data_IF_738746816209
#
_entry.id   IF_738746816209
#
_cell.length_a   1.000
_cell.length_b   1.000
_cell.length_c   1.000
_cell.angle_alpha   90.00
_cell.angle_beta   90.00
_cell.angle_gamma   90.00
#
_symmetry.space_group_name_H-M   'P 1'
#
loop_
_entity.id
_entity.type
_entity.pdbx_description
1 polymer ?
#
# COMPACT_ATOMS: atom_id res chain seq x y z
N UNK A 1 0.16 26.00 22.89
CA UNK A 1 0.32 24.63 23.48
C UNK A 1 1.45 24.07 22.64
N UNK A 2 2.29 23.52 24.29
CA UNK A 2 3.46 23.25 23.96
C UNK A 2 3.12 21.60 24.37
N UNK A 3 4.55 21.21 23.45
CA UNK A 3 4.24 19.53 23.92
C UNK A 3 4.57 19.01 25.77
N UNK A 4 5.50 19.81 26.50
CA UNK A 4 5.76 19.53 27.90
C UNK A 4 4.77 20.31 28.71
N UNK A 5 3.61 20.90 28.20
CA UNK A 5 2.92 21.81 29.05
C UNK A 5 1.38 19.90 29.02
N UNK A 6 1.12 19.61 27.62
CA UNK A 6 0.25 18.01 27.66
C UNK A 6 1.13 16.74 28.58
N UNK A 7 1.86 16.85 28.39
CA UNK A 7 2.93 15.80 29.19
C UNK A 7 2.44 15.88 30.56
N UNK A 8 2.85 17.63 31.07
CA UNK A 8 2.74 17.75 32.19
C UNK A 8 1.23 17.44 32.82
N UNK A 9 -0.16 17.96 32.47
CA UNK A 9 -1.29 16.97 32.40
C UNK A 9 -1.89 16.09 32.41
N UNK A 10 -1.01 15.30 31.10
CA UNK A 10 -1.43 13.62 31.56
C UNK A 10 -0.80 12.93 32.43
N UNK A 11 0.35 13.50 32.89
CA UNK A 11 1.14 12.98 34.40
C UNK A 11 0.11 13.32 35.75
N UNK A 12 -0.39 14.65 35.84
CA UNK A 12 -1.49 14.82 36.69
C UNK A 12 -2.88 14.10 36.25
N UNK A 13 -3.17 14.03 35.56
CA UNK A 13 -4.55 12.96 35.08
C UNK A 13 -4.41 11.33 35.68
N UNK A 14 -3.14 11.29 35.17
CA UNK A 14 -2.80 9.96 35.86
C UNK A 14 -2.46 9.44 37.06
N UNK A 15 -1.90 10.46 37.91
CA UNK A 15 -1.46 10.01 39.25
C UNK A 15 -2.45 10.75 39.93
N UNK A 16 -3.03 11.83 39.55
CA UNK A 16 -3.86 12.80 40.86
C UNK A 16 -3.42 13.56 41.70
N UNK A 17 -2.12 13.25 41.42
CA UNK A 17 -1.37 14.18 42.22
C UNK A 17 -0.30 14.65 41.50
N UNK A 18 -0.37 16.39 42.29
CA UNK A 18 0.85 17.33 41.16
C UNK A 18 2.60 16.73 41.77
N UNK A 19 2.47 16.42 43.06
CA UNK A 19 3.92 16.43 43.51
C UNK A 19 4.06 15.02 42.51
N UNK A 20 3.42 13.84 42.57
CA UNK A 20 3.97 12.90 41.75
C UNK A 20 4.17 12.95 40.20
N UNK A 21 3.38 13.70 39.61
CA UNK A 21 3.40 13.95 38.63
C UNK A 21 4.53 15.02 38.16
N UNK A 22 4.90 15.62 39.08
CA UNK A 22 6.29 16.73 38.85
C UNK A 22 7.55 15.74 38.98
N UNK A 23 7.62 14.86 39.85
CA UNK A 23 8.30 13.60 40.02
C UNK A 23 8.56 12.79 39.05
N UNK A 24 7.69 12.02 38.15
CA UNK A 24 7.50 11.31 37.33
C UNK A 24 8.04 12.24 36.04
N UNK A 25 7.73 13.48 35.93
CA UNK A 25 8.21 14.83 34.43
C UNK A 25 9.85 15.15 35.18
N UNK A 26 10.00 14.96 36.23
CA UNK A 26 11.20 15.46 36.30
C UNK A 26 11.68 17.00 36.63
N UNK A 27 10.75 17.48 36.67
CA UNK A 27 10.39 19.10 37.20
C UNK A 27 10.19 19.34 38.50
N UNK A 28 10.45 20.66 39.16
CA UNK A 28 9.57 20.88 40.21
C UNK A 28 7.72 21.14 40.00
N UNK A 29 7.08 20.40 41.05
CA UNK A 29 5.94 21.09 41.31
C UNK A 29 5.41 22.44 40.98
N UNK A 30 6.00 23.39 41.31
CA UNK A 30 5.91 24.75 41.05
C UNK A 30 6.11 25.07 39.45
N UNK A 31 6.92 24.50 38.65
CA UNK A 31 7.54 24.38 37.37
C UNK A 31 6.34 23.56 36.37
N UNK A 32 5.51 22.51 37.08
CA UNK A 32 4.56 21.71 36.35
C UNK A 32 3.44 22.30 36.83
N UNK A 33 2.88 22.82 37.72
CA UNK A 33 1.99 23.66 37.98
C UNK A 33 1.34 24.45 36.75
N UNK A 34 2.66 25.48 36.86
CA UNK A 34 2.48 26.60 35.73
C UNK A 34 2.40 25.82 34.02
N UNK A 35 3.17 24.80 33.91
CA UNK A 35 2.81 24.55 32.57
C UNK A 35 1.25 24.11 31.79
N UNK A 36 0.75 23.30 33.43
CA UNK A 36 -0.56 22.84 33.07
C UNK A 36 -1.72 24.20 33.28
N UNK A 37 -1.57 24.75 33.80
CA UNK A 37 -2.06 26.46 34.05
C UNK A 37 -2.13 27.17 32.76
N UNK A 38 -1.04 27.21 32.06
CA UNK A 38 -0.92 27.28 30.90
C UNK A 38 -1.33 27.10 29.27
N UNK A 39 -1.58 25.95 29.77
CA UNK A 39 -2.47 24.49 28.96
C UNK A 39 -4.00 24.95 28.87
N UNK A 40 -4.42 25.22 30.18
CA UNK A 40 -5.57 25.52 30.51
C UNK A 40 -6.18 27.01 30.04
N UNK A 41 -5.11 27.88 29.94
CA UNK A 41 -5.57 29.20 29.76
C UNK A 41 -5.42 29.12 28.13
N UNK A 42 -4.75 28.30 27.16
CA UNK A 42 -4.86 28.14 25.86
C UNK A 42 -6.14 27.29 25.63
N UNK A 43 -6.41 26.44 26.04
CA UNK A 43 -7.71 25.63 25.76
C UNK A 43 -8.87 26.40 26.30
N UNK A 44 -9.04 27.51 27.06
CA UNK A 44 -9.83 28.35 27.50
C UNK A 44 -11.08 27.47 29.15
N UNK A 45 -10.20 26.64 29.26
CA UNK A 45 -10.48 26.42 30.50
C UNK A 45 -9.90 25.70 31.30
N UNK A 46 -11.00 25.22 32.93
CA UNK A 46 -9.82 24.41 33.91
C UNK A 46 -10.19 22.67 33.00
N UNK A 47 -8.65 22.16 33.11
CA UNK A 47 -8.90 20.45 33.46
C UNK A 47 -8.50 19.78 34.55
N UNK A 48 -8.00 20.60 35.77
CA UNK A 48 -8.22 20.01 36.61
C UNK A 48 -8.50 20.52 37.89
N UNK A 49 -9.93 20.08 38.82
CA UNK A 49 -10.17 20.41 39.95
C UNK A 49 -9.12 20.21 41.15
N UNK A 50 -9.19 21.80 41.80
CA UNK A 50 -8.06 21.41 43.22
C UNK A 50 -9.06 21.91 44.25
N UNK A 51 -9.49 20.86 44.62
CA UNK A 51 -10.15 21.07 46.38
C UNK A 51 -9.50 20.51 47.39
N UNK A 52 -9.08 21.89 48.33
CA UNK A 52 -7.96 21.08 49.44
C UNK A 52 -7.19 19.82 49.79
N UNK A 53 -8.00 18.73 49.06
CA UNK A 53 -6.88 17.57 49.01
C UNK A 53 -7.70 16.54 47.93
N UNK A 54 -8.05 16.88 47.24
CA UNK A 54 -8.54 16.11 45.77
C UNK A 54 -8.48 16.89 44.90
N UNK A 55 -7.45 16.28 43.72
CA UNK A 55 -7.40 16.53 42.20
C UNK A 55 -8.13 15.40 41.55
N UNK A 56 -8.77 15.96 40.74
CA UNK A 56 -9.82 15.20 40.11
C UNK A 56 -9.82 15.88 38.36
N UNK A 57 -9.95 15.46 37.53
CA UNK A 57 -10.31 15.92 36.34
C UNK A 57 -11.85 16.65 36.03
N UNK A 58 -11.67 17.59 35.44
CA UNK A 58 -13.33 18.83 35.40
C UNK A 58 -13.40 17.57 34.19
N UNK A 59 -15.00 18.20 33.86
CA UNK A 59 -15.29 17.19 32.49
C UNK A 59 -14.97 18.00 31.03
N UNK A 60 -14.56 18.85 30.85
CA UNK A 60 -13.44 19.40 29.96
C UNK A 60 -12.15 18.81 29.87
N UNK A 61 -11.59 18.68 31.11
CA UNK A 61 -10.23 17.65 31.43
C UNK A 61 -10.42 16.36 30.65
N UNK A 62 -11.84 15.23 30.68
CA UNK A 62 -11.67 14.63 30.83
C UNK A 62 -12.39 14.15 29.34
N UNK A 63 -12.90 15.16 28.55
CA UNK A 63 -13.20 14.74 27.27
C UNK A 63 -11.79 15.18 26.43
N UNK A 64 -10.66 16.26 26.69
CA UNK A 64 -9.51 16.54 25.89
C UNK A 64 -8.94 15.22 26.12
N UNK A 65 -8.83 14.62 27.17
CA UNK A 65 -7.55 13.65 27.98
C UNK A 65 -7.38 12.63 26.45
N UNK A 66 -8.21 12.01 26.04
CA UNK A 66 -7.80 11.15 24.61
C UNK A 66 -7.67 11.82 23.67
N UNK A 67 -7.72 13.21 23.39
CA UNK A 67 -7.01 13.88 22.10
C UNK A 67 -5.51 14.22 22.71
N UNK A 68 -5.20 14.76 23.68
CA UNK A 68 -3.68 14.53 24.09
C UNK A 68 -3.09 13.87 24.33
N UNK A 69 -3.50 12.93 24.43
CA UNK A 69 -2.58 11.46 24.03
C UNK A 69 -2.21 11.41 23.20
N UNK A 70 -3.25 10.95 22.20
CA UNK A 70 -3.00 10.65 20.52
C UNK A 70 -2.10 11.52 19.97
N UNK A 71 -2.13 13.38 20.65
CA UNK A 71 -1.10 14.03 19.92
C UNK A 71 0.11 13.76 20.38
N UNK A 72 0.34 14.14 21.74
CA UNK A 72 1.58 13.49 22.47
C UNK A 72 1.92 12.32 22.09
N UNK A 73 1.30 10.65 21.99
CA UNK A 73 2.32 9.61 21.25
C UNK A 73 2.60 9.79 19.73
N UNK A 74 1.70 10.56 18.86
CA UNK A 74 2.01 10.85 17.34
C UNK A 74 3.49 11.57 17.30
N UNK A 75 3.73 13.10 18.16
CA UNK A 75 4.76 13.47 18.17
C UNK A 75 5.86 12.45 18.81
N UNK A 76 5.99 11.99 19.85
CA UNK A 76 7.08 10.91 20.23
C UNK A 76 6.93 9.93 19.15
N UNK A 77 6.30 9.54 18.21
CA UNK A 77 6.55 8.54 17.32
C UNK A 77 7.01 9.29 16.15
N UNK A 78 6.22 10.75 16.18
CA UNK A 78 7.40 11.41 14.89
C UNK A 78 8.85 11.59 15.01
N UNK A 79 9.35 11.98 16.38
CA UNK A 79 10.42 11.99 16.98
C UNK A 79 11.21 10.59 16.76
N UNK A 80 10.89 9.69 17.64
CA UNK A 80 11.63 8.18 17.33
C UNK A 80 11.73 7.83 15.99
N UNK A 81 10.47 8.27 14.61
CA UNK A 81 11.17 7.82 13.15
C UNK A 81 11.98 8.64 12.75
N UNK A 82 12.36 10.07 13.40
CA UNK A 82 13.63 10.77 12.86
C UNK A 82 14.62 10.46 13.51
N UNK A 83 15.09 9.98 14.67
CA UNK A 83 16.07 9.32 15.02
C UNK A 83 16.42 8.37 14.17
N UNK A 84 15.52 7.13 13.58
CA UNK A 84 16.06 5.76 13.16
C UNK A 84 16.13 6.20 11.84
N UNK A 85 15.23 7.08 11.30
CA UNK A 85 15.67 7.74 9.49
C UNK A 85 17.32 8.04 9.43
N UNK A 86 18.03 9.32 10.73
CA UNK A 86 19.16 9.59 10.61
C UNK A 86 20.00 8.98 10.91
N UNK A 87 19.81 7.64 11.81
CA UNK A 87 20.63 6.78 11.88
C UNK A 87 20.97 5.70 10.74
N UNK A 88 19.97 5.49 10.20
CA UNK A 88 19.90 4.75 8.68
C UNK A 88 19.40 3.72 9.45
N UNK A 89 19.04 2.95 10.37
CA UNK A 89 18.74 1.75 10.67
C UNK A 89 17.35 1.75 9.69
N UNK A 90 16.33 2.15 9.40
CA UNK A 90 15.25 2.48 8.74
C UNK A 90 15.45 2.79 7.12
N UNK A 91 15.21 1.90 6.21
CA UNK A 91 15.31 2.38 5.16
C UNK A 91 13.94 2.10 4.60
N UNK A 92 12.88 3.26 4.27
CA UNK A 92 11.72 2.61 3.77
C UNK A 92 11.45 3.08 2.19
N UNK A 93 11.01 1.89 1.87
CA UNK A 93 10.15 2.00 0.53
C UNK A 93 8.86 1.59 0.31
N UNK A 94 8.61 2.00 -0.29
CA UNK A 94 6.88 2.27 -0.52
C UNK A 94 6.63 2.67 -1.56
N UNK A 95 5.52 1.19 -2.19
CA UNK A 95 5.71 0.71 -3.40
C UNK A 95 4.04 0.96 -3.61
N UNK A 96 3.44 1.32 -4.82
CA UNK A 96 1.95 1.37 -5.03
C UNK A 96 1.99 0.39 -6.51
N UNK A 97 1.14 -0.52 -6.48
CA UNK A 97 1.03 -1.39 -7.34
C UNK A 97 -0.61 -1.11 -8.03
N UNK A 98 -0.71 -0.69 -8.91
CA UNK A 98 -2.20 -1.26 -9.52
C UNK A 98 -2.55 -2.44 -9.27
N UNK A 99 -3.90 -2.52 -9.30
CA UNK A 99 -4.64 -3.70 -8.88
C UNK A 99 -4.43 -5.08 -9.74
N UNK A 100 -3.76 -4.94 -11.07
CA UNK A 100 -3.80 -5.91 -12.14
C UNK A 100 -2.58 -6.40 -11.70
N UNK A 101 -1.72 -5.25 -11.18
CA UNK A 101 0.13 -5.82 -10.99
C UNK A 101 0.14 -6.29 -9.65
N UNK A 102 0.76 -7.86 -9.86
CA UNK A 102 0.91 -8.35 -9.16
C UNK A 102 2.54 -8.59 -8.32
N UNK A 103 2.21 -8.65 -6.56
CA UNK A 103 3.21 -8.49 -6.31
C UNK A 103 4.41 -9.52 -6.36
N UNK A 104 4.17 -10.78 -6.91
CA UNK A 104 5.24 -11.77 -6.99
C UNK A 104 6.27 -10.99 -8.13
N UNK A 105 5.89 -10.24 -9.30
CA UNK A 105 6.72 -9.45 -10.42
C UNK A 105 7.91 -8.63 -9.49
N UNK A 106 7.96 -8.11 -7.92
CA UNK A 106 8.81 -7.63 -7.25
C UNK A 106 9.30 -8.44 -6.16
N UNK A 107 9.02 -9.29 -5.60
CA UNK A 107 9.13 -9.78 -4.43
C UNK A 107 10.68 -10.13 -4.77
N UNK A 108 11.03 -10.62 -5.67
CA UNK A 108 12.25 -11.03 -6.19
C UNK A 108 13.40 -10.13 -6.03
N UNK A 109 13.11 -8.74 -6.76
CA UNK A 109 14.03 -7.66 -7.16
C UNK A 109 13.88 -7.35 -4.85
N UNK A 110 13.13 -6.81 -4.51
CA UNK A 110 12.72 -6.58 -3.08
C UNK A 110 13.90 -7.85 -2.28
N UNK A 111 13.84 -8.75 -2.92
CA UNK A 111 14.71 -9.62 -1.59
C UNK A 111 16.02 -9.71 -2.30
N UNK A 112 16.55 -8.95 -3.24
CA UNK A 112 17.99 -8.81 -4.06
C UNK A 112 18.22 -7.85 -3.06
N UNK A 113 17.59 -6.59 -3.30
CA UNK A 113 17.75 -5.39 -2.67
C UNK A 113 18.06 -5.23 -1.07
N UNK A 114 16.95 -5.98 -0.52
CA UNK A 114 17.43 -6.59 1.01
C UNK A 114 18.92 -6.70 1.63
N UNK A 115 19.49 -8.12 0.55
CA UNK A 115 20.87 -8.28 1.13
C UNK A 115 22.16 -6.78 0.96
N UNK A 116 21.86 -5.59 0.29
CA UNK A 116 22.32 -4.67 0.04
C UNK A 116 22.21 -2.84 0.67
N UNK A 117 21.07 -3.11 0.85
CA UNK A 117 20.67 -2.07 1.42
C UNK A 117 20.07 -2.37 3.23
N UNK A 118 20.52 -2.13 4.46
CA UNK A 118 20.53 -2.22 5.53
C UNK A 118 19.44 -1.97 6.22
N UNK A 119 18.22 -2.43 6.39
CA UNK A 119 17.15 -1.52 7.10
C UNK A 119 15.91 -1.33 6.31
N UNK A 120 16.35 -1.84 5.12
CA UNK A 120 15.16 -1.81 4.12
C UNK A 120 13.71 -2.49 4.92
N UNK A 121 12.85 -1.11 4.91
CA UNK A 121 11.26 -1.91 5.64
C UNK A 121 10.64 -1.21 3.99
N UNK A 122 9.72 -2.28 3.27
CA UNK A 122 9.01 -2.41 2.11
C UNK A 122 7.87 -2.12 3.14
N UNK A 123 6.64 -1.16 2.38
CA UNK A 123 5.47 -0.76 2.47
C UNK A 123 4.85 -1.00 1.02
N UNK A 124 4.10 -2.15 0.72
CA UNK A 124 3.23 -1.95 -0.26
C UNK A 124 1.69 -1.42 -0.13
N UNK A 125 1.41 -0.98 -1.33
CA UNK A 125 -0.13 -0.18 -1.25
C UNK A 125 -0.82 -0.54 -2.52
N UNK A 126 -1.63 -0.88 -2.31
CA UNK A 126 -2.78 -1.11 -4.23
C UNK A 126 -3.69 -0.21 -4.12
N UNK A 127 -3.74 0.68 -5.13
CA UNK A 127 -4.73 1.41 -5.41
C UNK A 127 -5.04 2.05 -6.72
N UNK A 128 -5.73 2.09 -7.39
CA UNK A 128 -5.98 2.86 -9.00
C UNK A 128 -4.60 3.31 -8.83
N UNK A 129 -4.56 3.56 -10.96
CA UNK A 129 -3.55 4.53 -11.11
C UNK A 129 -3.51 5.32 -10.77
N UNK A 130 -4.50 5.79 -11.48
CA UNK A 130 -4.47 7.69 -11.14
C UNK A 130 -4.53 7.99 -9.73
N UNK A 131 -4.87 6.94 -8.75
CA UNK A 131 -4.80 7.39 -7.77
C UNK A 131 -3.14 7.36 -6.90
N UNK A 132 -2.17 6.07 -7.24
CA UNK A 132 -1.32 6.02 -7.51
C UNK A 132 -0.03 7.35 -7.63
N UNK A 133 -1.13 8.01 -9.12
CA UNK A 133 0.34 9.02 -9.34
C UNK A 133 -0.14 9.97 -8.70
N UNK A 134 -1.39 10.52 -7.58
CA UNK A 134 -1.26 11.09 -6.28
C UNK A 134 -0.58 11.14 -5.62
N UNK A 135 -0.72 9.99 -5.00
CA UNK A 135 0.01 9.66 -4.10
C UNK A 135 1.63 9.70 -4.03
N UNK A 136 1.82 9.28 -5.28
CA UNK A 136 3.66 9.77 -5.59
C UNK A 136 3.97 11.18 -5.31
N UNK A 137 2.75 12.06 -6.13
CA UNK A 137 2.96 13.51 -5.96
C UNK A 137 2.99 13.84 -4.36
N UNK A 138 1.99 13.77 -4.14
CA UNK A 138 2.35 14.35 -2.40
C UNK A 138 2.84 13.31 -2.01
N UNK A 139 4.17 12.66 -2.26
CA UNK A 139 4.94 11.96 -1.20
C UNK A 139 4.92 10.70 -0.39
N UNK A 140 3.50 9.94 -0.83
CA UNK A 140 2.96 9.41 0.59
C UNK A 140 3.64 7.74 -0.04
N UNK A 141 3.70 7.60 -1.61
CA UNK A 141 4.52 6.73 -1.74
C UNK A 141 6.39 7.16 -2.63
N UNK A 142 7.13 6.15 -3.05
CA UNK A 142 8.31 6.31 -3.33
C UNK A 142 8.33 6.23 -4.80
N UNK A 143 7.78 4.94 -5.11
CA UNK A 143 7.76 4.80 -6.51
C UNK A 143 6.08 3.28 -6.93
N UNK A 144 5.87 3.43 -8.04
CA UNK A 144 4.19 3.13 -8.48
C UNK A 144 4.61 1.74 -9.39
N UNK A 145 3.98 1.09 -9.65
CA UNK A 145 3.84 0.31 -11.04
C UNK A 145 2.71 0.38 -11.32
N UNK A 146 2.43 0.51 -12.70
CA UNK A 146 0.87 0.47 -13.03
C UNK A 146 0.82 0.11 -14.80
N UNK A 147 -0.09 -0.13 -15.03
CA UNK A 147 -0.83 -0.53 -16.43
C UNK A 147 -0.92 0.65 -17.13
N UNK A 148 -1.21 0.42 -18.38
CA UNK A 148 -1.69 1.79 -19.31
C UNK A 148 -2.86 2.90 -18.81
N UNK A 149 -1.04 4.18 -18.41
CA UNK A 149 -1.89 5.06 -17.53
C UNK A 149 -2.45 6.29 -19.05
N UNK A 150 -2.86 7.20 -18.67
CA UNK A 150 -3.34 8.47 -19.73
C UNK A 150 -3.04 9.43 -19.35
N UNK A 151 -2.45 10.92 -19.90
CA UNK A 151 -2.27 11.99 -19.19
C UNK A 151 -1.66 11.82 -18.42
N UNK A 152 0.08 11.12 -18.46
CA UNK A 152 0.91 11.45 -17.12
C UNK A 152 0.98 12.60 -16.89
N UNK A 153 1.25 12.93 -15.97
CA UNK A 153 2.07 14.77 -14.93
C UNK A 153 3.11 14.50 -15.93
N UNK A 154 4.22 15.81 -16.45
CA UNK A 154 5.35 15.86 -16.73
C UNK A 154 6.16 16.20 -15.54
N UNK A 155 5.83 16.01 -13.99
CA UNK A 155 6.53 15.54 -12.81
C UNK A 155 7.20 14.17 -12.65
N UNK A 156 6.54 13.44 -13.41
CA UNK A 156 6.62 12.17 -13.52
C UNK A 156 7.35 10.97 -14.74
N UNK A 157 8.81 10.35 -13.48
CA UNK A 157 9.42 9.87 -14.69
C UNK A 157 8.88 8.25 -14.54
N UNK A 158 8.48 8.01 -16.02
CA UNK A 158 7.89 6.46 -16.31
C UNK A 158 8.59 6.55 -16.95
N UNK A 159 9.11 4.67 -16.68
CA UNK A 159 10.15 3.62 -17.76
C UNK A 159 8.84 2.58 -17.93
N UNK A 160 9.14 2.34 -19.24
CA UNK A 160 8.09 1.12 -19.49
C UNK A 160 9.17 -0.30 -19.35
N UNK A 161 8.74 -0.94 -18.73
CA UNK A 161 9.30 -2.49 -17.77
C UNK A 161 9.00 -3.12 -18.82
N UNK A 162 7.97 -3.69 -19.22
CA UNK A 162 7.87 -4.84 -20.17
C UNK A 162 6.55 -4.97 -20.88
N UNK A 163 6.15 -5.72 -21.65
CA UNK A 163 4.87 -5.81 -22.50
C UNK A 163 4.28 -7.01 -22.05
N UNK A 164 2.67 -7.18 -21.69
CA UNK A 164 2.32 -8.29 -21.40
C UNK A 164 1.18 -8.39 -21.69
N UNK A 165 0.52 -9.66 -22.49
CA UNK A 165 -0.95 -10.05 -23.13
C UNK A 165 -1.45 -10.38 -21.64
N UNK A 166 -2.80 -10.74 -22.58
CA UNK A 166 -3.88 -11.29 -22.04
C UNK A 166 -4.26 -11.96 -22.44
N UNK A 167 -4.95 -13.39 -21.21
CA UNK A 167 -5.05 -14.68 -21.74
C UNK A 167 -6.32 -15.22 -21.13
N UNK A 168 -6.86 -16.03 -21.65
CA UNK A 168 -8.20 -16.34 -20.84
C UNK A 168 -7.76 -17.70 -19.52
N UNK A 169 -8.54 -17.04 -18.42
CA UNK A 169 -8.23 -17.73 -17.15
C UNK A 169 -9.94 -18.40 -16.63
N UNK A 170 -9.78 -20.30 -16.73
CA UNK A 170 -11.31 -20.97 -16.68
C UNK A 170 -10.85 -21.88 -16.01
N UNK A 171 -11.97 -22.07 -15.24
CA UNK A 171 -12.22 -23.81 -15.07
C UNK A 171 -11.72 -24.99 -15.52
N UNK A 172 -11.36 -26.22 -15.23
CA UNK A 172 -10.63 -27.11 -16.30
C UNK A 172 -12.12 -27.85 -16.15
N UNK A 173 -13.07 -27.90 -16.03
CA UNK A 173 -14.56 -28.40 -16.63
C UNK A 173 -14.92 -27.41 -17.59
N UNK A 174 -14.20 -26.34 -17.45
CA UNK A 174 -15.09 -25.34 -18.65
C UNK A 174 -15.00 -25.77 -20.11
N UNK A 175 -15.70 -25.40 -21.25
CA UNK A 175 -16.25 -25.97 -22.58
C UNK A 175 -14.57 -25.74 -22.87
N UNK A 176 -14.32 -24.66 -22.85
CA UNK A 176 -13.39 -23.71 -23.50
C UNK A 176 -12.28 -24.89 -23.13
N UNK A 177 -11.90 -25.58 -21.18
CA UNK A 177 -10.76 -25.74 -20.92
C UNK A 177 -9.52 -26.63 -21.96
N UNK A 178 -9.88 -27.19 -22.57
CA UNK A 178 -9.31 -28.40 -23.41
C UNK A 178 -9.00 -27.88 -24.62
N UNK A 179 -9.48 -26.31 -25.24
CA UNK A 179 -8.84 -25.85 -26.82
C UNK A 179 -7.29 -25.45 -26.35
N UNK A 180 -6.68 -25.27 -27.03
CA UNK A 180 -5.30 -24.78 -27.69
C UNK A 180 -4.80 -23.29 -27.69
N UNK A 181 -6.01 -22.84 -27.75
CA UNK A 181 -6.38 -21.43 -27.92
C UNK A 181 -8.02 -21.01 -28.10
N UNK A 182 -8.39 -19.57 -27.40
CA UNK A 182 -9.62 -19.44 -27.55
C UNK A 182 -9.86 -17.88 -28.35
N UNK A 183 -11.18 -18.31 -29.23
CA UNK A 183 -10.91 -16.79 -30.53
C UNK A 183 -12.34 -16.12 -29.64
N UNK A 184 -12.10 -14.79 -30.05
CA UNK A 184 -13.29 -13.79 -29.67
C UNK A 184 -14.67 -14.08 -30.07
N UNK A 185 -14.75 -14.89 -30.80
CA UNK A 185 -15.88 -15.38 -31.35
C UNK A 185 -16.81 -16.79 -29.70
N UNK A 186 -15.61 -17.28 -29.19
CA UNK A 186 -15.72 -18.34 -27.88
C UNK A 186 -15.72 -17.12 -27.15
N UNK A 187 -15.31 -16.12 -26.65
CA UNK A 187 -15.72 -15.22 -25.54
C UNK A 187 -16.90 -14.57 -25.97
N UNK A 188 -17.75 -14.22 -26.92
CA UNK A 188 -18.64 -13.97 -27.09
C UNK A 188 -19.76 -14.44 -26.38
N UNK A 189 -19.24 -16.14 -26.67
CA UNK A 189 -20.58 -16.93 -26.38
C UNK A 189 -20.25 -17.50 -24.74
N UNK A 190 -19.50 -16.42 -24.12
CA UNK A 190 -19.11 -17.03 -22.96
C UNK A 190 -18.96 -15.95 -21.56
N UNK A 191 -19.73 -16.04 -20.25
CA UNK A 191 -19.62 -15.53 -19.84
C UNK A 191 -18.32 -14.73 -19.07
N UNK A 192 -18.48 -13.74 -19.05
CA UNK A 192 -17.03 -13.15 -18.66
C UNK A 192 -17.33 -12.38 -17.14
N UNK A 193 -16.12 -12.85 -16.37
CA UNK A 193 -16.32 -12.16 -15.30
C UNK A 193 -15.32 -10.38 -15.53
N UNK A 194 -16.02 -10.16 -14.79
CA UNK A 194 -15.42 -8.17 -14.67
C UNK A 194 -14.62 -7.99 -13.52
N UNK A 195 -13.21 -7.40 -13.95
CA UNK A 195 -12.69 -6.72 -12.70
C UNK A 195 -13.01 -5.46 -12.86
N UNK A 196 -13.32 -5.00 -11.73
CA UNK A 196 -13.56 -3.27 -11.28
C UNK A 196 -12.28 -2.67 -11.62
N UNK A 197 -12.16 -1.13 -11.75
CA UNK A 197 -11.01 -0.76 -11.61
C UNK A 197 -9.78 -1.48 -12.98
N UNK A 198 -10.31 -2.42 -13.99
CA UNK A 198 -9.39 -2.66 -14.77
C UNK A 198 -9.37 -1.49 -15.68
N UNK A 199 -7.71 -1.09 -15.95
CA UNK A 199 -6.82 -0.33 -16.71
C UNK A 199 -7.56 -0.42 -18.02
N UNK A 200 -7.42 -1.81 -18.49
CA UNK A 200 -7.54 -2.56 -19.86
C UNK A 200 -8.96 -2.64 -20.53
N UNK A 201 -10.20 -2.50 -19.55
CA UNK A 201 -11.55 -2.62 -19.85
C UNK A 201 -11.67 -2.18 -20.65
N UNK A 202 -11.94 -0.41 -21.26
CA UNK A 202 -12.07 -0.44 -22.54
C UNK A 202 -11.66 -0.37 -23.34
N UNK A 203 -10.10 -1.17 -23.74
CA UNK A 203 -9.36 -1.26 -24.60
C UNK A 203 -9.97 -3.06 -25.48
N UNK A 204 -9.98 -3.68 -24.02
CA UNK A 204 -11.00 -5.24 -24.20
C UNK A 204 -12.23 -4.65 -25.04
N UNK A 205 -13.09 -4.40 -24.40
CA UNK A 205 -14.20 -3.50 -25.31
C UNK A 205 -14.28 -3.09 -26.37
N UNK A 206 -13.44 -2.43 -26.40
CA UNK A 206 -13.50 -1.81 -27.84
C UNK A 206 -12.37 -2.81 -29.44
N UNK A 207 -11.71 -3.73 -28.75
CA UNK A 207 -11.11 -4.52 -29.48
C UNK A 207 -11.89 -5.45 -29.76
N UNK A 208 -12.79 -6.26 -28.45
CA UNK A 208 -13.13 -7.56 -28.59
C UNK A 208 -15.10 -7.63 -29.16
N UNK A 209 -15.34 -6.41 -28.36
CA UNK A 209 -16.59 -6.27 -28.43
C UNK A 209 -17.22 -5.29 -29.34
N UNK A 210 -16.88 -4.74 -29.96
CA UNK A 210 -16.86 -3.17 -30.67
C UNK A 210 -18.57 -3.02 -30.62
N UNK A 211 -19.32 -3.83 -30.80
CA UNK A 211 -20.94 -3.90 -31.45
C UNK A 211 -21.56 -3.77 -30.31
N UNK A 212 -21.22 -5.12 -29.35
CA UNK A 212 -22.23 -5.62 -28.17
C UNK A 212 -21.32 -5.78 -26.87
N UNK A 213 -22.26 -5.21 -25.70
CA UNK A 213 -20.85 -5.66 -24.88
C UNK A 213 -21.11 -6.98 -24.65
N UNK A 214 -19.39 -7.44 -24.02
CA UNK A 214 -19.90 -8.90 -23.57
C UNK A 214 -20.97 -9.21 -22.07
N UNK A 215 -20.82 -10.64 -22.68
CA UNK A 215 -21.91 -11.04 -21.29
C UNK A 215 -21.00 -10.78 -19.96
N UNK A 216 -21.43 -10.19 -19.30
CA UNK A 216 -20.52 -10.15 -17.53
C UNK A 216 -21.57 -10.66 -17.03
N UNK A 217 -21.30 -11.56 -16.27
CA UNK A 217 -21.79 -12.18 -15.39
C UNK A 217 -21.70 -11.82 -14.15
N UNK A 218 -20.84 -12.16 -13.34
CA UNK A 218 -19.93 -11.06 -12.26
C UNK A 218 -19.24 -10.19 -12.21
N UNK A 219 -18.34 -9.69 -11.16
CA UNK A 219 -17.69 -8.50 -10.94
C UNK A 219 -17.01 -8.46 -9.57
N UNK A 220 -16.42 -8.51 -9.78
CA UNK A 220 -15.08 -8.22 -8.16
C UNK A 220 -13.79 -7.30 -8.45
N UNK A 221 -13.48 -6.43 -7.50
CA UNK A 221 -12.37 -5.56 -7.75
C UNK A 221 -11.13 -6.64 -7.26
N UNK A 222 -11.19 -7.85 -6.76
CA UNK A 222 -10.04 -8.87 -6.44
C UNK A 222 -9.89 -9.63 -7.26
N UNK A 223 -8.77 -10.12 -7.36
CA UNK A 223 -8.76 -10.70 -8.85
C UNK A 223 -9.00 -12.47 -7.92
N UNK A 224 -8.35 -12.68 -6.64
CA UNK A 224 -8.40 -13.62 -6.20
C UNK A 224 -9.88 -14.29 -6.06
N UNK A 225 -11.11 -13.22 -5.56
CA UNK A 225 -12.34 -13.61 -5.51
C UNK A 225 -13.13 -14.23 -7.38
N UNK A 226 -12.18 -13.42 -8.47
CA UNK A 226 -12.38 -13.73 -9.41
C UNK A 226 -12.05 -15.14 -9.86
N UNK A 227 -11.18 -15.39 -9.19
CA UNK A 227 -10.10 -16.62 -9.51
C UNK A 227 -11.50 -17.67 -8.88
N UNK A 228 -11.47 -17.78 -7.93
CA UNK A 228 -12.56 -18.62 -7.02
C UNK A 228 -13.90 -18.55 -7.63
N UNK A 229 -14.24 -17.66 -8.03
CA UNK A 229 -15.54 -17.20 -9.22
C UNK A 229 -15.05 -18.90 -10.26
N UNK A 230 -14.03 -17.95 -11.24
CA UNK A 230 -14.04 -18.75 -12.06
C UNK A 230 -14.13 -20.36 -11.84
N UNK A 231 -13.23 -21.00 -10.99
CA UNK A 231 -13.25 -22.26 -10.34
C UNK A 231 -14.30 -22.91 -10.12
N UNK A 232 -15.20 -22.08 -9.38
CA UNK A 232 -16.33 -22.51 -9.30
C UNK A 232 -17.51 -22.82 -10.65
N UNK A 233 -16.59 -22.16 -11.90
CA UNK A 233 -17.46 -22.56 -13.15
C UNK A 233 -18.57 -21.09 -13.38
N UNK A 234 -18.43 -20.03 -12.70
CA UNK A 234 -19.41 -18.94 -13.07
C UNK A 234 -19.07 -18.26 -14.57
N UNK A 235 -17.62 -18.17 -14.53
CA UNK A 235 -17.51 -17.78 -16.31
C UNK A 235 -15.53 -17.64 -16.30
N UNK A 236 -15.33 -16.88 -17.00
CA UNK A 236 -13.65 -16.54 -17.73
C UNK A 236 -13.28 -15.43 -17.57
N UNK A 237 -12.33 -14.91 -16.97
CA UNK A 237 -11.74 -14.34 -16.96
C UNK A 237 -10.56 -14.07 -17.68
N UNK A 238 -10.79 -12.74 -18.49
CA UNK A 238 -9.55 -12.25 -19.06
C UNK A 238 -8.41 -11.23 -18.26
N UNK A 239 -7.01 -12.15 -17.82
CA UNK A 239 -6.07 -11.85 -17.24
C UNK A 239 -4.98 -11.68 -17.83
N UNK A 240 -3.94 -10.42 -17.07
CA UNK A 240 -2.44 -10.22 -17.79
C UNK A 240 -1.60 -11.69 -17.53
N UNK A 241 -1.02 -11.88 -18.27
CA UNK A 241 -0.30 -13.52 -18.89
C UNK A 241 0.65 -13.72 -16.85
N UNK A 242 0.75 -12.72 -16.69
CA UNK A 242 2.15 -13.13 -15.26
C UNK A 242 1.27 -12.32 -14.16
N UNK A 243 0.03 -12.58 -13.96
CA UNK A 243 -0.65 -12.34 -12.63
C UNK A 243 -0.88 -13.97 -12.13
N UNK A 244 -1.10 -14.35 -10.80
CA UNK A 244 -0.19 -15.49 -9.92
C UNK A 244 -2.11 -16.03 -9.95
N UNK A 245 -2.11 -17.36 -10.29
CA UNK A 245 -3.20 -17.92 -10.71
C UNK A 245 -3.38 -19.50 -9.59
N UNK A 246 -4.50 -19.68 -9.01
CA UNK A 246 -4.86 -20.39 -8.65
C UNK A 246 -4.50 -22.03 -9.41
N UNK A 247 -3.59 -22.75 -8.85
CA UNK A 247 -3.22 -24.63 -9.41
C UNK A 247 -4.50 -25.30 -10.34
N UNK A 248 -5.46 -24.79 -9.18
CA UNK A 248 -6.78 -24.87 -10.05
C UNK A 248 -7.36 -24.91 -11.15
N UNK A 249 -7.50 -23.66 -12.08
CA UNK A 249 -7.63 -22.94 -12.86
C UNK A 249 -6.57 -23.36 -14.24
N UNK A 250 -7.16 -23.14 -15.06
CA UNK A 250 -6.47 -23.40 -16.83
C UNK A 250 -6.21 -21.82 -17.20
N UNK A 251 -5.41 -21.56 -18.11
CA UNK A 251 -4.52 -20.56 -18.70
C UNK A 251 -4.92 -21.23 -20.51
N UNK A 252 -5.20 -20.30 -21.01
CA UNK A 252 -5.42 -20.29 -22.43
C UNK A 252 -5.01 -19.11 -23.43
N UNK A 253 -4.41 -18.98 -24.19
CA UNK A 253 -3.84 -18.06 -25.14
C UNK A 253 -5.42 -17.89 -25.97
N UNK A 254 -5.27 -16.35 -26.29
CA UNK A 254 -6.47 -16.18 -26.74
C UNK A 254 -5.27 -15.73 -28.29
N UNK A 255 -6.26 -16.28 -29.39
CA UNK A 255 -6.14 -16.16 -31.32
C UNK A 255 -5.70 -14.39 -31.66
N UNK A 256 -5.26 -14.49 -32.45
CA UNK A 256 -5.01 -13.51 -33.25
C UNK A 256 -3.93 -12.50 -32.58
N UNK A 257 -4.15 -11.23 -32.78
CA UNK A 257 -3.57 -10.25 -31.98
C UNK A 257 -4.19 -9.65 -30.17
N UNK A 258 -4.02 -10.36 -29.33
CA UNK A 258 -4.46 -10.60 -28.04
C UNK A 258 -4.58 -8.86 -27.76
N UNK A 259 -5.35 -8.48 -26.71
CA UNK A 259 -5.08 -7.41 -26.15
C UNK A 259 -3.59 -7.30 -24.99
N UNK A 260 -3.00 -6.22 -25.07
CA UNK A 260 -1.63 -6.42 -24.28
C UNK A 260 -1.87 -4.90 -23.97
N UNK A 261 -1.16 -4.86 -22.83
CA UNK A 261 -0.35 -3.74 -21.89
C UNK A 261 0.75 -3.52 -21.63
N UNK A 262 1.36 -2.12 -21.62
CA UNK A 262 2.80 -1.68 -20.97
C UNK A 262 2.49 -1.72 -19.54
N UNK A 263 3.31 -2.79 -19.05
CA UNK A 263 3.73 -2.40 -17.04
C UNK A 263 4.63 -1.46 -17.08
N UNK A 264 4.55 -0.32 -16.56
CA UNK A 264 5.40 1.35 -16.34
C UNK A 264 5.87 1.07 -14.63
N UNK A 265 6.74 1.40 -14.94
CA UNK A 265 7.36 2.25 -13.27
C UNK A 265 7.48 3.17 -12.76
N UNK A 266 7.01 4.03 -12.18
CA UNK A 266 7.03 4.98 -11.99
C UNK A 266 7.34 5.88 -10.74
N UNK A 267 8.58 7.04 -11.16
CA UNK A 267 8.85 7.54 -9.63
C UNK A 267 8.66 9.56 -9.89
N UNK A 268 8.69 10.16 -9.08
CA UNK A 268 8.47 11.56 -9.03
C UNK A 268 10.03 12.24 -9.09
N UNK A 269 9.95 12.97 -10.83
CA UNK A 269 11.30 13.45 -11.18
C UNK A 269 12.04 14.67 -10.29
N UNK A 270 13.27 14.51 -10.70
CA UNK A 270 14.26 15.41 -10.08
C UNK A 270 13.94 15.67 -8.32
N UNK A 271 13.56 14.51 -7.81
CA UNK A 271 13.66 14.44 -6.28
C UNK A 271 14.84 13.12 -5.82
N UNK A 272 15.56 13.69 -5.12
CA UNK A 272 16.94 13.02 -4.44
C UNK A 272 15.96 11.61 -4.08
N UNK A 273 16.42 10.38 -4.78
CA UNK A 273 15.90 9.24 -4.26
C UNK A 273 16.69 8.39 -3.13
N UNK A 274 16.27 7.80 -2.11
CA UNK A 274 16.60 7.86 -0.56
C UNK A 274 17.42 5.77 -1.56
N UNK A 275 18.58 5.49 -1.23
CA UNK A 275 18.84 4.39 -1.25
C UNK A 275 18.43 2.80 -1.61
N UNK A 276 17.31 2.98 -0.79
CA UNK A 276 16.19 1.94 -1.07
C UNK A 276 15.38 1.90 -2.49
N UNK A 277 14.85 3.57 -2.71
CA UNK A 277 14.33 3.81 -3.64
C UNK A 277 15.27 3.80 -5.20
N UNK A 278 16.29 4.00 -5.23
CA UNK A 278 17.93 3.68 -6.09
C UNK A 278 17.81 2.97 -6.41
N UNK A 279 18.06 1.71 -5.50
CA UNK A 279 18.38 0.69 -5.96
C UNK A 279 16.98 -0.01 -6.36
N UNK A 280 16.05 0.35 -6.17
CA UNK A 280 14.82 -0.43 -6.43
C UNK A 280 14.79 -0.22 -8.06
N UNK A 281 14.63 1.36 -8.53
CA UNK A 281 14.60 1.45 -9.63
C UNK A 281 15.59 1.01 -10.59
N UNK A 282 16.43 0.84 -9.90
CA UNK A 282 18.15 0.61 -11.32
C UNK A 282 17.51 -0.80 -11.29
N UNK A 283 17.54 -1.04 -10.57
CA UNK A 283 17.29 -3.25 -10.02
C UNK A 283 16.16 -3.30 -11.49
N UNK A 284 14.72 -2.72 -11.24
CA UNK A 284 13.61 -2.75 -12.00
C UNK A 284 13.81 -2.61 -13.66
N UNK A 285 14.55 -1.25 -13.81
CA UNK A 285 15.22 -1.04 -14.96
C UNK A 285 16.11 -2.39 -15.95
N UNK A 286 17.11 -2.59 -14.91
CA UNK A 286 17.93 -3.60 -15.75
C UNK A 286 17.75 -5.22 -15.33
N UNK A 287 16.79 -5.32 -15.16
CA UNK A 287 15.65 -7.00 -15.22
C UNK A 287 15.24 -6.79 -16.34
N UNK A 288 15.80 -7.85 -17.02
CA UNK A 288 15.04 -8.89 -18.35
C UNK A 288 13.66 -9.21 -17.40
N UNK A 289 12.35 -9.06 -18.02
CA UNK A 289 11.41 -8.73 -17.79
C UNK A 289 11.00 -10.01 -18.45
N UNK A 290 11.27 -10.56 -20.07
CA UNK A 290 11.05 -11.84 -21.36
C UNK A 290 11.60 -13.01 -19.99
N UNK A 291 12.14 -13.18 -18.97
CA UNK A 291 11.74 -14.44 -18.62
C UNK A 291 10.76 -14.47 -17.69
N UNK A 292 9.51 -15.85 -17.70
CA UNK A 292 9.19 -16.55 -17.50
C UNK A 292 9.21 -16.29 -15.42
N UNK A 293 8.71 -15.90 -14.89
CA UNK A 293 8.80 -15.72 -13.34
C UNK A 293 8.47 -16.94 -13.30
N UNK A 294 9.43 -18.12 -12.38
CA UNK A 294 9.14 -19.14 -12.09
C UNK A 294 7.80 -19.15 -10.90
N UNK A 295 6.47 -19.76 -10.98
CA UNK A 295 5.95 -20.11 -10.22
C UNK A 295 6.03 -20.96 -8.91
N UNK A 296 7.48 -20.59 -8.88
CA UNK A 296 8.03 -22.31 -7.47
C UNK A 296 8.41 -20.49 -6.17
N UNK A 297 7.78 -20.68 -5.35
CA UNK A 297 7.89 -19.95 -4.11
C UNK A 297 9.31 -20.18 -3.77
N UNK A 298 9.96 -19.10 -3.76
CA UNK A 298 11.28 -18.98 -3.59
C UNK A 298 11.64 -18.96 -2.27
N UNK A 299 12.24 -20.00 -1.53
CA UNK A 299 12.34 -20.13 -0.04
C UNK A 299 12.65 -18.70 0.48
N UNK A 300 12.27 -17.82 1.47
CA UNK A 300 12.35 -16.59 2.10
C UNK A 300 13.84 -17.59 2.97
N UNK A 301 14.98 -16.71 2.88
CA UNK A 301 16.13 -17.36 3.91
C UNK A 301 15.26 -17.00 5.33
N UNK A 302 15.36 -17.97 5.86
CA UNK A 302 15.10 -17.96 8.11
C UNK A 302 15.84 -16.47 8.55
N UNK A 303 14.65 -16.00 8.93
CA UNK A 303 15.22 -14.92 9.38
C UNK A 303 15.58 -15.31 10.71
N UNK A 304 16.77 -15.01 10.80
CA UNK A 304 17.33 -15.71 11.96
C UNK A 304 16.93 -14.40 13.36
N UNK A 305 16.37 -14.94 14.36
CA UNK A 305 15.70 -14.21 15.30
C UNK A 305 17.44 -13.66 15.90
N UNK A 306 17.58 -12.49 16.11
CA UNK A 306 18.87 -12.17 17.11
C UNK A 306 18.28 -12.13 18.44
N UNK A 307 17.85 -13.34 19.29
CA UNK A 307 17.76 -12.98 20.34
C UNK A 307 19.22 -13.27 21.32
N UNK A 308 18.85 -12.46 21.68
CA UNK A 308 20.70 -12.15 23.06
C UNK A 308 20.44 -10.32 23.62
#
# INVERSE_FOLDING_TARGET
MELHQVRYFLAVASTLNFTRAAEQCNVTQPALTKGVQKLEQELGGQLIYRERQLTQLTDLGKEVLPMLERALASAETARRRAKEFQRKEVAPLKIGLAPSISASLILDLIAEIARFVPGLHVELREDAAEKLVDLLLEGEINAAMVGDVQDMPARIDDWLLFEERYVAVLAPTHRLANRPSISIDDLRETVLLKRVGCDVAAKIQRLYFPEEPPNLGHCSGHDLHLQHMAAAGFGVILAPEHMPRLPTLKTIPLEGDPVSREVRLLAVQGRRYSPALDAFVKAARLRDWSIEVPHQHARLPEVVSATA
#
